data_IF_120371294422
#
_entry.id   IF_120371294422
#
_cell.length_a   1.000
_cell.length_b   1.000
_cell.length_c   1.000
_cell.angle_alpha   90.00
_cell.angle_beta   90.00
_cell.angle_gamma   90.00
#
_symmetry.space_group_name_H-M   'P 1'
#
loop_
_entity.id
_entity.type
_entity.pdbx_description
1 polymer ?
#
# COMPACT_ATOMS: atom_id res chain seq x y z
N UNK A 1 -8.12 -25.52 1.10
CA UNK A 1 -8.13 -23.95 1.29
C UNK A 1 -9.23 -22.86 0.66
N UNK A 2 -10.05 -22.74 1.58
CA UNK A 2 -11.23 -21.59 1.18
C UNK A 2 -10.78 -20.60 0.57
N UNK A 3 -10.69 -20.24 -0.44
CA UNK A 3 -10.05 -18.89 -1.63
C UNK A 3 -10.82 -17.95 -0.66
N UNK A 4 -9.85 -16.62 -0.12
CA UNK A 4 -10.11 -15.77 0.19
C UNK A 4 -10.73 -14.81 -1.07
N UNK A 5 -11.96 -14.47 -0.79
CA UNK A 5 -12.65 -13.81 -2.05
C UNK A 5 -12.33 -12.24 -1.52
N UNK A 6 -11.69 -11.32 -1.90
CA UNK A 6 -11.67 -10.10 -1.96
C UNK A 6 -11.98 -9.21 -2.96
N UNK A 7 -12.92 -8.10 -2.46
CA UNK A 7 -13.67 -6.92 -3.17
C UNK A 7 -13.18 -5.72 -3.24
N UNK A 8 -13.39 -5.02 -4.15
CA UNK A 8 -13.19 -3.65 -3.65
C UNK A 8 -14.58 -2.74 -4.00
N UNK A 9 -14.11 -2.14 -2.39
CA UNK A 9 -15.31 -1.36 -2.07
C UNK A 9 -15.12 0.06 -2.00
N UNK A 10 -16.16 0.92 -2.85
CA UNK A 10 -16.33 2.47 -2.40
C UNK A 10 -16.40 3.14 -1.56
N UNK A 11 -15.72 3.80 -1.17
CA UNK A 11 -15.54 4.67 -0.03
C UNK A 11 -16.21 6.05 -0.07
N UNK A 12 -16.90 6.46 1.26
CA UNK A 12 -17.38 7.87 1.38
C UNK A 12 -16.42 8.54 1.84
N UNK A 13 -16.72 10.06 0.19
CA UNK A 13 -15.95 10.80 0.03
C UNK A 13 -15.28 11.46 1.14
N UNK A 14 -16.31 12.20 1.94
CA UNK A 14 -16.38 13.42 3.16
C UNK A 14 -15.31 12.29 4.24
N UNK A 15 -15.64 11.42 4.54
CA UNK A 15 -15.37 10.96 5.84
C UNK A 15 -14.00 10.26 5.33
N UNK A 16 -13.82 10.26 4.29
CA UNK A 16 -12.15 9.34 4.14
C UNK A 16 -11.29 10.61 3.41
N UNK A 17 -12.14 11.15 2.99
CA UNK A 17 -10.57 12.82 2.31
C UNK A 17 -9.72 13.23 3.82
N UNK A 18 -10.68 13.76 4.49
CA UNK A 18 -10.30 14.44 5.69
C UNK A 18 -8.74 13.22 6.84
N UNK A 19 -9.46 11.84 6.40
CA UNK A 19 -8.22 10.91 7.33
C UNK A 19 -7.02 10.16 6.16
N UNK A 20 -7.46 10.25 4.82
CA UNK A 20 -6.36 10.11 4.17
C UNK A 20 -5.34 11.35 3.85
N UNK A 21 -5.99 12.75 3.72
CA UNK A 21 -4.96 13.76 4.34
C UNK A 21 -3.65 13.93 5.03
N UNK A 22 -4.89 13.38 6.41
CA UNK A 22 -4.29 13.56 7.32
C UNK A 22 -3.07 12.52 7.90
N UNK A 23 -3.16 11.47 7.64
CA UNK A 23 -2.34 10.61 7.30
C UNK A 23 -0.69 10.32 6.28
N UNK A 24 -1.31 11.23 4.78
CA UNK A 24 -0.41 10.91 4.18
C UNK A 24 0.72 12.65 4.34
N UNK A 25 -0.32 13.50 4.64
CA UNK A 25 0.54 14.57 5.21
C UNK A 25 1.77 14.09 5.68
N UNK A 26 1.96 13.14 6.34
CA UNK A 26 3.27 13.36 7.70
C UNK A 26 4.36 12.22 6.75
N UNK A 27 4.19 12.03 5.39
CA UNK A 27 4.96 11.26 4.73
C UNK A 27 6.54 12.21 4.59
N UNK A 28 7.00 12.29 3.57
CA UNK A 28 8.12 12.71 3.04
C UNK A 28 7.61 13.71 1.76
N UNK A 29 8.77 14.02 0.74
CA UNK A 29 8.34 14.95 -0.37
C UNK A 29 7.10 14.53 -0.74
N UNK A 30 7.51 13.33 -1.71
CA UNK A 30 5.99 12.96 -2.59
C UNK A 30 4.94 12.57 -1.77
N UNK A 31 4.23 12.39 -1.09
CA UNK A 31 3.09 12.99 0.02
C UNK A 31 3.01 14.47 0.10
N UNK A 32 3.83 14.99 0.59
CA UNK A 32 3.95 16.19 0.53
C UNK A 32 2.72 16.94 -0.74
N UNK A 33 3.87 16.46 -1.98
CA UNK A 33 3.56 17.45 -3.13
C UNK A 33 2.40 16.68 -4.06
N UNK A 34 2.15 15.73 -3.28
CA UNK A 34 0.42 14.60 -3.77
C UNK A 34 -1.04 15.43 -3.12
N UNK A 35 -0.48 15.63 -1.58
CA UNK A 35 -1.52 16.50 -1.18
C UNK A 35 -2.38 17.71 -1.73
N UNK A 36 -0.73 18.54 -1.97
CA UNK A 36 -0.82 19.64 -2.60
C UNK A 36 -1.01 19.81 -3.70
N UNK A 37 -0.91 18.87 -5.69
CA UNK A 37 -1.01 18.77 -6.68
C UNK A 37 -2.46 17.87 -6.65
N UNK A 38 -2.68 17.00 -6.31
CA UNK A 38 -4.05 16.43 -6.77
C UNK A 38 -5.15 16.88 -6.27
N UNK A 39 -6.23 17.74 -7.27
CA UNK A 39 -7.75 17.62 -6.79
C UNK A 39 -8.80 16.49 -6.73
N UNK A 40 -8.66 15.56 -4.70
CA UNK A 40 -9.45 14.94 -4.86
C UNK A 40 -10.51 14.92 -5.73
N UNK A 41 -11.44 16.00 -5.24
CA UNK A 41 -12.80 15.73 -5.65
C UNK A 41 -12.85 15.28 -7.27
N UNK A 42 -11.60 15.06 -8.18
CA UNK A 42 -12.32 14.69 -9.36
C UNK A 42 -11.69 13.11 -9.57
N UNK A 43 -11.50 12.73 -7.95
CA UNK A 43 -11.29 11.06 -7.92
C UNK A 43 -12.52 10.24 -7.18
N UNK A 44 -12.28 8.94 -7.08
CA UNK A 44 -12.94 8.57 -5.71
C UNK A 44 -11.84 7.66 -5.01
N UNK A 45 -12.45 7.75 -4.20
CA UNK A 45 -11.65 6.79 -2.91
C UNK A 45 -12.45 5.39 -2.44
N UNK A 46 -11.23 4.38 -2.96
CA UNK A 46 -12.05 2.57 -2.77
C UNK A 46 -10.86 2.05 -1.47
N UNK A 47 -11.38 1.00 -1.68
CA UNK A 47 -10.54 -0.19 -0.54
C UNK A 47 -10.52 -1.57 -0.69
N UNK A 48 -9.41 -2.43 -0.68
CA UNK A 48 -10.10 -3.84 -0.81
C UNK A 48 -10.01 -4.13 0.70
N UNK A 49 -11.17 -5.29 0.34
CA UNK A 49 -11.78 -5.45 1.60
C UNK A 49 -11.75 -7.02 1.66
N UNK A 50 -11.63 -8.45 2.57
CA UNK A 50 -12.69 -9.82 2.42
C UNK A 50 -13.65 -9.19 2.07
N UNK A 51 -14.73 -10.37 1.51
CA UNK A 51 -15.59 -10.47 1.48
C UNK A 51 -16.68 -10.42 2.40
N UNK A 52 -16.25 -10.65 3.32
CA UNK A 52 -17.01 -10.72 5.13
C UNK A 52 -16.39 -10.08 5.73
N UNK A 53 -15.82 -8.63 5.36
CA UNK A 53 -15.35 -7.51 6.26
C UNK A 53 -16.40 -6.57 6.81
N UNK A 54 -16.59 -6.24 8.01
CA UNK A 54 -17.31 -5.68 9.19
C UNK A 54 -17.24 -4.23 8.64
N UNK A 55 -18.15 -3.61 7.85
CA UNK A 55 -18.39 -2.00 6.87
C UNK A 55 -18.71 -1.78 8.23
N UNK A 56 -19.13 -2.20 9.09
CA UNK A 56 -19.83 -0.50 10.45
C UNK A 56 -18.43 0.01 10.71
N UNK A 57 -17.18 -0.66 10.94
CA UNK A 57 -16.34 -0.89 11.65
C UNK A 57 -15.15 0.43 10.43
N UNK A 58 -15.57 0.26 8.74
CA UNK A 58 -14.66 0.66 7.88
C UNK A 58 -14.17 2.27 8.57
N UNK A 59 -15.07 2.97 8.80
CA UNK A 59 -14.60 4.59 9.02
C UNK A 59 -14.92 4.86 10.48
N UNK A 60 -14.27 3.48 11.22
CA UNK A 60 -13.61 3.75 12.57
C UNK A 60 -12.07 4.20 12.55
N UNK A 61 -11.70 5.67 11.72
CA UNK A 61 -10.11 6.23 11.62
C UNK A 61 -9.69 6.55 12.57
N UNK A 62 -10.18 6.91 13.74
CA UNK A 62 -9.79 6.87 15.41
C UNK A 62 -9.39 5.85 16.19
N UNK A 63 -9.88 4.99 15.34
CA UNK A 63 -8.55 3.39 15.59
C UNK A 63 -7.47 2.97 14.59
N UNK A 64 -7.32 4.12 13.65
CA UNK A 64 -6.07 3.81 12.71
C UNK A 64 -6.59 3.28 11.56
N UNK A 65 -7.87 2.81 11.33
CA UNK A 65 -8.77 2.35 9.65
C UNK A 65 -7.98 1.18 9.55
N UNK A 66 -7.60 0.31 10.60
CA UNK A 66 -7.32 -1.33 10.60
C UNK A 66 -9.10 -2.15 10.68
N UNK A 67 -9.74 -2.72 9.78
CA UNK A 67 -10.78 -3.56 10.28
C UNK A 67 -9.96 -4.77 11.08
N UNK A 68 -10.82 -5.04 12.27
CA UNK A 68 -9.76 -6.34 12.93
C UNK A 68 -10.29 -7.62 11.95
N UNK A 69 -9.56 -7.85 12.03
CA UNK A 69 -9.74 -9.27 11.30
C UNK A 69 -9.78 -10.63 12.61
N UNK A 70 -11.11 -11.13 12.76
CA UNK A 70 -10.60 -12.06 13.37
C UNK A 70 -9.76 -13.51 12.78
N UNK A 71 -8.71 -13.73 14.23
CA UNK A 71 -7.35 -13.93 13.86
C UNK A 71 -7.70 -15.28 13.27
N UNK A 72 -7.28 -16.15 11.92
CA UNK A 72 -7.78 -17.30 11.64
C UNK A 72 -5.68 -17.98 12.21
N UNK A 73 -6.29 -18.72 12.88
CA UNK A 73 -4.76 -19.69 13.88
C UNK A 73 -5.44 -21.07 15.11
N UNK A 74 -5.42 -21.65 14.84
CA UNK A 74 -5.64 -23.12 15.85
C UNK A 74 -4.47 -23.20 16.76
N UNK A 75 -3.08 -22.59 16.09
CA UNK A 75 -2.33 -23.18 16.74
C UNK A 75 -1.66 -22.25 18.31
N UNK A 76 -1.43 -23.00 19.30
CA UNK A 76 -0.82 -22.40 20.57
C UNK A 76 0.44 -22.80 20.40
N UNK A 77 1.06 -22.32 21.35
CA UNK A 77 2.47 -22.51 21.47
C UNK A 77 2.78 -21.90 22.56
N UNK A 78 3.74 -22.92 24.18
CA UNK A 78 3.87 -22.79 24.71
C UNK A 78 5.39 -21.91 25.01
N UNK A 79 4.99 -20.83 25.57
CA UNK A 79 6.45 -20.55 25.68
C UNK A 79 7.01 -20.04 27.19
N UNK A 80 8.18 -20.76 27.37
CA UNK A 80 8.55 -20.69 28.27
C UNK A 80 8.61 -19.37 29.41
N UNK A 81 8.15 -19.41 30.66
CA UNK A 81 7.87 -18.07 31.49
C UNK A 81 6.92 -17.62 31.53
N UNK A 82 5.94 -18.07 30.59
CA UNK A 82 4.49 -17.53 29.90
C UNK A 82 3.45 -18.49 30.32
N UNK A 83 2.05 -18.07 31.71
CA UNK A 83 1.15 -18.77 32.35
C UNK A 83 0.65 -19.09 31.29
N UNK A 84 0.25 -18.37 29.56
CA UNK A 84 -0.61 -18.95 28.97
C UNK A 84 -0.09 -19.52 27.86
N UNK A 85 -0.86 -20.28 26.64
CA UNK A 85 -0.04 -20.10 25.58
C UNK A 85 -0.57 -19.47 24.85
N UNK A 86 0.73 -18.61 24.17
CA UNK A 86 1.09 -17.76 22.92
C UNK A 86 0.15 -18.17 21.81
N UNK A 87 -0.34 -17.51 21.29
CA UNK A 87 -1.55 -17.66 20.33
C UNK A 87 -1.17 -16.56 19.00
N UNK A 88 -0.14 -16.95 18.02
CA UNK A 88 0.23 -16.27 17.33
C UNK A 88 -1.09 -15.95 16.66
N UNK A 89 -1.88 -14.64 16.33
CA UNK A 89 -2.33 -14.21 15.86
C UNK A 89 -2.20 -14.03 14.56
N UNK A 90 -2.77 -14.76 12.81
CA UNK A 90 -2.25 -14.25 12.18
C UNK A 90 -3.07 -13.04 11.84
N UNK A 91 -2.17 -11.75 11.19
CA UNK A 91 -2.57 -10.88 10.87
C UNK A 91 -2.78 -11.10 9.20
N UNK A 92 -4.00 -11.18 8.81
CA UNK A 92 -4.12 -11.11 7.49
C UNK A 92 -3.79 -9.55 6.97
N UNK A 93 -2.31 -9.57 6.10
CA UNK A 93 -2.85 -8.18 5.37
C UNK A 93 -2.92 -8.18 3.90
N UNK A 94 -3.63 -7.49 3.20
CA UNK A 94 -3.61 -7.11 1.67
C UNK A 94 -2.47 -6.70 0.97
N UNK A 95 -1.35 -7.40 1.40
CA UNK A 95 0.16 -6.77 0.95
C UNK A 95 -0.01 -7.65 -0.65
N UNK A 96 -0.19 -8.65 -0.24
CA UNK A 96 -0.14 -9.11 -1.75
C UNK A 96 -1.23 -9.11 -2.48
N UNK A 97 -2.12 -8.84 -2.11
CA UNK A 97 -3.47 -8.37 -3.03
C UNK A 97 -3.27 -7.05 -3.36
N UNK A 98 -2.42 -6.10 -2.74
CA UNK A 98 -1.83 -5.16 -3.12
C UNK A 98 -0.52 -5.36 -4.13
N UNK A 99 -0.41 -5.82 -4.17
CA UNK A 99 1.09 -6.29 -5.00
C UNK A 99 0.44 -6.59 -6.44
N UNK A 100 -0.06 -7.29 -6.45
CA UNK A 100 -1.22 -8.10 -7.76
C UNK A 100 -2.00 -7.00 -8.16
N UNK A 101 -2.25 -6.01 -7.58
CA UNK A 101 -3.31 -5.20 -8.09
C UNK A 101 -2.26 -4.33 -8.62
N UNK A 102 -1.25 -3.39 -8.03
CA UNK A 102 -0.23 -2.87 -9.21
C UNK A 102 0.84 -3.38 -9.69
N UNK A 103 0.71 -5.22 -9.95
CA UNK A 103 0.95 -5.48 -11.20
C UNK A 103 0.62 -5.64 -12.90
N UNK A 104 -0.72 -6.03 -12.24
CA UNK A 104 -1.64 -5.70 -13.13
C UNK A 104 -2.06 -4.54 -14.01
N UNK A 105 -1.85 -3.30 -12.96
CA UNK A 105 -1.86 -2.19 -13.52
C UNK A 105 -0.89 -1.88 -13.80
N UNK A 106 0.54 -1.50 -13.59
CA UNK A 106 1.42 -1.58 -14.43
C UNK A 106 1.79 -2.69 -15.85
N UNK A 107 0.64 -3.59 -15.65
CA UNK A 107 0.86 -4.37 -17.27
C UNK A 107 -0.19 -3.76 -18.23
N UNK A 108 -1.05 -3.13 -18.04
CA UNK A 108 -2.40 -2.48 -19.02
C UNK A 108 -1.55 -1.62 -20.06
N UNK A 109 -0.27 -1.01 -19.79
CA UNK A 109 0.34 -0.31 -20.25
C UNK A 109 1.84 0.20 -20.29
N UNK A 110 3.02 0.25 -21.58
CA UNK A 110 4.12 0.37 -21.54
C UNK A 110 4.36 1.88 -20.61
N UNK A 111 3.80 2.53 -20.76
CA UNK A 111 3.64 3.94 -19.97
C UNK A 111 2.76 3.72 -18.78
N UNK A 112 2.95 2.84 -18.13
CA UNK A 112 2.29 2.77 -16.31
C UNK A 112 3.90 2.57 -15.35
N UNK A 113 3.68 3.74 -14.58
CA UNK A 113 4.46 3.59 -13.24
C UNK A 113 3.57 3.23 -12.22
N UNK A 114 4.55 3.13 -11.04
CA UNK A 114 4.30 3.15 -9.59
C UNK A 114 5.39 3.71 -8.86
N UNK A 115 5.10 4.86 -8.55
CA UNK A 115 6.50 5.19 -7.25
C UNK A 115 5.63 4.92 -5.71
N UNK A 116 7.03 3.87 -4.62
CA UNK A 116 6.26 3.82 -3.88
C UNK A 116 7.38 4.65 -3.00
N UNK A 117 6.88 5.79 -2.01
CA UNK A 117 8.30 6.53 -0.78
C UNK A 117 8.50 5.60 0.64
N UNK A 118 9.74 5.45 1.07
CA UNK A 118 10.09 5.25 2.24
C UNK A 118 10.20 5.80 2.87
N UNK A 119 9.35 5.94 4.17
CA UNK A 119 9.56 7.26 4.98
C UNK A 119 10.45 6.60 5.94
N UNK A 120 11.44 5.38 6.12
CA UNK A 120 12.26 4.87 7.07
C UNK A 120 13.49 4.83 6.69
N UNK A 121 14.14 4.31 5.63
CA UNK A 121 15.34 4.31 5.21
C UNK A 121 15.57 5.02 4.55
N UNK A 122 17.22 5.61 5.09
CA UNK A 122 18.27 6.67 4.01
C UNK A 122 19.08 5.61 2.65
N UNK A 123 19.18 6.41 1.92
CA UNK A 123 19.80 6.05 0.61
C UNK A 123 21.33 5.27 0.84
N UNK A 124 21.71 5.65 1.59
CA UNK A 124 23.14 4.74 2.17
C UNK A 124 22.83 3.81 2.72
N UNK A 125 21.35 3.48 3.49
CA UNK A 125 21.37 2.55 4.37
C UNK A 125 21.61 0.54 3.50
N UNK A 126 22.49 -0.13 4.13
CA UNK A 126 22.56 -1.93 3.48
C UNK A 126 21.32 -2.25 2.90
N UNK A 127 19.77 -1.53 4.17
CA UNK A 127 18.62 -2.19 3.49
C UNK A 127 18.04 -1.65 2.48
N UNK A 128 18.28 -0.21 1.93
CA UNK A 128 17.69 0.68 0.92
C UNK A 128 17.72 0.17 -0.60
N UNK A 129 18.70 -1.01 -1.14
CA UNK A 129 18.42 -1.69 -1.84
C UNK A 129 17.19 -3.13 -2.07
N UNK A 130 16.52 -2.90 -2.70
CA UNK A 130 16.05 -3.94 -3.37
C UNK A 130 16.08 -4.68 -4.48
N UNK A 131 16.46 -5.98 -4.21
CA UNK A 131 16.80 -6.70 -5.86
C UNK A 131 15.90 -6.43 -6.71
N UNK A 132 16.58 -5.86 -8.25
CA UNK A 132 15.78 -5.61 -9.19
C UNK A 132 14.84 -4.31 -9.33
N UNK A 133 14.90 -4.01 -8.17
CA UNK A 133 13.93 -2.49 -7.88
C UNK A 133 14.22 -1.44 -8.36
N UNK A 134 14.14 -0.64 -8.59
CA UNK A 134 15.04 0.74 -8.74
C UNK A 134 14.89 1.81 -7.94
N UNK A 135 15.64 1.48 -7.02
CA UNK A 135 15.94 3.00 -5.79
C UNK A 135 16.29 3.98 -6.42
N UNK A 136 15.31 5.10 -5.90
CA UNK A 136 16.05 6.29 -6.57
C UNK A 136 16.01 7.46 -5.03
N UNK A 137 16.96 8.14 -5.02
CA UNK A 137 17.23 9.17 -3.61
C UNK A 137 17.15 10.60 -4.01
N UNK A 138 16.03 10.96 -3.20
CA UNK A 138 15.88 12.41 -3.43
C UNK A 138 16.45 13.06 -1.87
N UNK A 139 17.79 13.57 -2.01
CA UNK A 139 18.05 14.45 -0.73
C UNK A 139 18.05 12.96 0.13
N UNK A 140 17.31 12.97 2.04
CA UNK A 140 17.58 11.68 2.61
C UNK A 140 16.37 11.09 2.43
N UNK A 141 15.94 11.07 1.05
CA UNK A 141 14.27 10.26 0.91
C UNK A 141 14.31 9.20 0.22
N UNK A 142 14.25 8.09 0.54
CA UNK A 142 14.24 6.79 -0.22
C UNK A 142 12.66 6.60 -1.24
N UNK A 143 12.88 6.61 -2.76
CA UNK A 143 11.61 5.67 -3.10
C UNK A 143 12.00 4.82 -4.77
N UNK A 144 11.02 4.25 -4.52
CA UNK A 144 11.34 2.59 -5.33
C UNK A 144 9.91 2.78 -5.96
N UNK A 145 10.48 3.16 -8.14
CA UNK A 145 9.76 2.97 -8.90
C UNK A 145 9.42 1.05 -9.57
N UNK A 146 8.13 1.24 -10.00
CA UNK A 146 8.21 0.20 -10.53
C UNK A 146 7.26 0.28 -11.94
N UNK A 147 7.50 -0.75 -13.02
CA UNK A 147 7.29 -0.58 -14.44
C UNK A 147 6.60 -2.19 -14.68
N UNK A 148 6.38 -2.39 -15.96
CA UNK A 148 5.83 -3.33 -16.31
C UNK A 148 6.68 -4.48 -16.01
N UNK A 149 7.67 -4.08 -15.98
CA UNK A 149 8.84 -5.38 -15.90
C UNK A 149 8.99 -5.52 -14.48
N UNK A 150 9.04 -5.27 -13.72
CA UNK A 150 8.67 -5.89 -11.59
C UNK A 150 7.74 -6.43 -11.88
N UNK A 151 8.48 -7.56 -11.28
CA UNK A 151 7.40 -8.94 -10.83
C UNK A 151 6.94 -8.52 -9.55
N UNK A 152 5.92 -9.65 -9.49
CA UNK A 152 4.92 -9.12 -8.15
C UNK A 152 5.70 -9.34 -7.34
N UNK A 153 6.68 -10.44 -6.77
CA UNK A 153 7.63 -10.46 -5.44
C UNK A 153 8.00 -9.16 -4.96
N UNK A 154 8.41 -8.80 -6.30
CA UNK A 154 9.84 -7.78 -6.02
C UNK A 154 8.61 -6.28 -5.48
N UNK A 155 7.21 -6.01 -6.36
CA UNK A 155 6.49 -5.04 -5.85
C UNK A 155 5.98 -5.51 -4.28
N UNK A 156 5.73 -6.37 -3.98
CA UNK A 156 5.19 -7.20 -2.88
C UNK A 156 6.61 -6.75 -1.34
N UNK A 157 7.71 -6.90 -2.02
CA UNK A 157 8.90 -6.62 -1.12
C UNK A 157 8.68 -4.96 -0.86
N UNK A 158 8.88 -4.49 -2.29
CA UNK A 158 8.92 -2.39 -2.05
C UNK A 158 7.77 -2.37 -1.08
N UNK A 159 6.54 -2.80 -1.30
CA UNK A 159 5.39 -2.83 -0.48
C UNK A 159 6.13 -2.76 1.41
N UNK A 160 6.02 -4.37 1.50
CA UNK A 160 6.77 -4.73 2.64
C UNK A 160 7.62 -3.64 3.46
N UNK A 161 8.63 -3.44 2.58
CA UNK A 161 9.90 -2.16 3.12
C UNK A 161 9.30 -0.92 3.11
N UNK A 162 8.57 -0.21 2.21
CA UNK A 162 8.03 0.97 2.34
C UNK A 162 6.61 1.47 3.40
N UNK A 163 6.51 0.03 3.88
CA UNK A 163 4.77 0.63 4.52
C UNK A 163 5.78 0.29 5.86
N UNK A 164 4.79 1.70 6.94
CA UNK A 164 5.05 1.40 8.11
C UNK A 164 4.02 1.16 8.83
N UNK A 165 3.59 1.23 9.95
CA UNK A 165 2.48 1.24 10.89
C UNK A 165 1.37 2.29 11.19
N UNK A 166 1.98 3.46 10.34
CA UNK A 166 1.37 5.01 10.44
C UNK A 166 1.41 5.53 9.27
N UNK A 167 2.38 4.73 7.83
CA UNK A 167 2.18 5.58 6.89
C UNK A 167 2.52 4.45 5.77
N UNK A 168 1.72 4.69 4.38
CA UNK A 168 2.02 4.14 3.43
C UNK A 168 1.45 5.37 2.00
N UNK A 169 2.45 5.70 1.40
CA UNK A 169 2.17 6.30 -0.09
C UNK A 169 2.42 5.22 -1.51
N UNK A 170 1.59 4.80 -2.26
CA UNK A 170 1.86 4.36 -3.40
C UNK A 170 1.41 5.07 -4.56
N UNK A 171 1.99 5.75 -5.80
CA UNK A 171 1.81 6.97 -7.01
C UNK A 171 1.55 5.81 -7.90
N UNK A 172 0.28 5.26 -8.71
CA UNK A 172 0.42 4.55 -9.92
C UNK A 172 -0.22 6.33 -10.70
N UNK A 173 0.76 6.10 -12.03
CA UNK A 173 0.66 7.31 -12.66
C UNK A 173 0.79 6.13 -14.21
N UNK A 174 -0.51 7.30 -15.16
CA UNK A 174 -0.68 6.36 -16.80
C UNK A 174 -0.53 7.64 -17.15
N UNK A 175 0.97 7.68 -18.04
CA UNK A 175 0.99 9.17 -19.42
C UNK A 175 0.02 8.29 -20.40
N UNK A 176 -0.72 9.29 -20.87
CA UNK A 176 -1.60 9.38 -21.96
C UNK A 176 -0.90 9.53 -23.29
N UNK A 177 -0.61 8.55 -24.27
CA UNK A 177 -0.04 8.84 -25.59
C UNK A 177 -0.03 10.17 -25.78
N UNK A 178 0.85 11.10 -26.31
CA UNK A 178 1.05 12.01 -27.21
C UNK A 178 -0.13 12.20 -28.06
N UNK A 179 -1.13 12.94 -28.53
CA UNK A 179 -1.84 12.88 -29.66
C UNK A 179 -0.32 12.72 -31.04
N UNK A 180 -1.01 11.30 -31.57
CA UNK A 180 -0.03 11.52 -32.99
C UNK A 180 -0.01 12.41 -33.45
N UNK A 181 1.01 12.89 -33.80
CA UNK A 181 1.29 13.70 -34.88
C UNK A 181 1.09 13.10 -35.80
N UNK A 182 0.09 12.93 -36.66
CA UNK A 182 -0.20 12.85 -37.96
C UNK A 182 1.23 12.61 -38.41
N UNK A 183 1.61 11.79 -39.35
CA UNK A 183 2.60 11.36 -40.31
C UNK A 183 2.21 11.36 -41.73
#
# INVERSE_FOLDING_TARGET
>A
MTSFQVVRYPLDFDKTLSYFVNHIEAGNTLSEKVVKKINFHQGTFSTILPHNANLESLFLFDRGGIIPSIPYGNTSYSVEGLSEPFHPRQVITMDHECAKFICEYLKKNIKCYAVLEDCLTEPDSPYANIDHVKMLAFGKEVYYLLDKSTATNEVYQAIRQSSTCWHFLCVLSAFKNPPCALS
#
